data_IF_235707692904
#
_entry.id   IF_235707692904
#
_cell.length_a   1.000
_cell.length_b   1.000
_cell.length_c   1.000
_cell.angle_alpha   90.00
_cell.angle_beta   90.00
_cell.angle_gamma   90.00
#
_symmetry.space_group_name_H-M   'P 1'
#
loop_
_entity.id
_entity.type
_entity.pdbx_description
1 polymer ?
#
# COMPACT_ATOMS: atom_id res chain seq x y z
N UNK A 1 6.92 -24.49 4.82
CA UNK A 1 5.82 -23.73 4.02
C UNK A 1 6.51 -23.62 2.81
N UNK A 2 5.86 -23.27 1.72
CA UNK A 2 5.93 -23.19 0.41
C UNK A 2 4.83 -22.52 -0.32
N UNK A 3 3.69 -22.37 0.48
CA UNK A 3 2.54 -21.63 -0.47
C UNK A 3 2.10 -20.33 -0.36
N UNK A 4 2.87 -19.41 0.74
CA UNK A 4 2.01 -18.32 0.87
C UNK A 4 2.75 -17.76 -0.51
N UNK A 5 3.72 -17.29 -1.16
CA UNK A 5 4.43 -16.76 -2.33
C UNK A 5 3.48 -17.40 -3.68
N UNK A 6 3.17 -18.49 -3.98
CA UNK A 6 2.02 -18.92 -5.13
C UNK A 6 0.94 -17.84 -4.93
N UNK A 7 0.43 -18.61 -3.39
CA UNK A 7 -1.01 -17.92 -2.83
C UNK A 7 -0.91 -15.92 -3.47
N UNK A 8 -0.13 -15.61 -2.74
CA UNK A 8 -0.13 -13.71 -3.04
C UNK A 8 -0.21 -13.89 -4.26
N UNK A 9 0.80 -14.37 -5.31
CA UNK A 9 0.68 -14.25 -6.80
C UNK A 9 -0.48 -14.70 -7.09
N UNK A 10 -1.12 -15.14 -6.93
CA UNK A 10 -2.98 -15.46 -7.60
C UNK A 10 -3.99 -14.61 -6.63
N UNK A 11 -3.67 -13.23 -6.17
CA UNK A 11 -4.81 -13.45 -5.60
C UNK A 11 -5.29 -12.00 -6.63
N UNK A 12 -4.69 -11.07 -7.62
CA UNK A 12 -5.15 -10.42 -8.32
C UNK A 12 -4.60 -11.27 -9.93
N UNK A 13 -4.93 -12.50 -9.99
CA UNK A 13 -5.31 -13.29 -11.19
C UNK A 13 -6.71 -12.45 -11.71
N UNK A 14 -7.13 -12.65 -12.81
CA UNK A 14 -7.69 -12.02 -13.86
C UNK A 14 -9.20 -12.97 -13.97
N UNK A 15 -8.74 -14.35 -13.48
CA UNK A 15 -9.78 -15.58 -13.28
C UNK A 15 -10.21 -15.20 -11.86
N UNK A 16 -11.83 -14.73 -11.76
CA UNK A 16 -12.06 -14.53 -10.52
C UNK A 16 -12.30 -15.62 -9.30
N UNK A 17 -12.23 -16.84 -9.87
CA UNK A 17 -12.38 -17.91 -9.33
C UNK A 17 -10.81 -17.93 -8.55
N UNK A 18 -9.62 -17.99 -9.28
CA UNK A 18 -8.31 -18.04 -8.54
C UNK A 18 -8.41 -17.04 -7.97
N UNK A 19 -8.74 -15.66 -7.62
CA UNK A 19 -8.48 -14.63 -6.89
C UNK A 19 -9.08 -14.96 -5.79
N UNK A 20 -10.92 -15.49 -5.74
CA UNK A 20 -10.99 -15.82 -4.95
C UNK A 20 -10.69 -16.73 -3.65
N UNK A 21 -10.45 -18.08 -4.36
CA UNK A 21 -9.57 -19.30 -3.82
C UNK A 21 -8.34 -18.68 -3.52
N UNK A 22 -7.72 -18.18 -4.00
CA UNK A 22 -6.12 -16.91 -3.25
C UNK A 22 -6.51 -16.57 -2.02
N UNK A 23 -7.44 -15.69 -2.29
CA UNK A 23 -7.95 -14.52 -1.01
C UNK A 23 -8.68 -15.45 0.20
N UNK A 24 -9.59 -16.61 -0.34
CA UNK A 24 -9.76 -17.37 0.95
C UNK A 24 -8.75 -17.90 1.52
N UNK A 25 -7.40 -18.96 0.79
CA UNK A 25 -6.63 -19.46 1.23
C UNK A 25 -5.88 -18.61 2.26
N UNK A 26 -5.43 -17.36 1.69
CA UNK A 26 -4.59 -16.19 2.46
C UNK A 26 -5.15 -16.09 3.50
N UNK A 27 -6.58 -15.68 3.94
CA UNK A 27 -7.24 -15.48 4.83
C UNK A 27 -7.42 -16.91 6.20
N UNK A 28 -7.28 -18.05 6.15
CA UNK A 28 -6.87 -19.19 6.53
C UNK A 28 -5.56 -19.18 6.68
N UNK A 29 -4.62 -19.10 6.49
CA UNK A 29 -3.35 -18.73 6.61
C UNK A 29 -3.43 -18.09 7.75
N UNK A 30 -3.66 -16.82 7.60
CA UNK A 30 -3.47 -15.75 8.95
C UNK A 30 -4.02 -16.08 9.91
N UNK A 31 -5.40 -16.73 9.94
CA UNK A 31 -6.17 -16.95 10.83
C UNK A 31 -5.57 -17.75 11.54
N UNK A 32 -4.87 -19.06 10.94
CA UNK A 32 -4.09 -20.06 11.85
C UNK A 32 -2.49 -19.80 12.15
N UNK A 33 -2.27 -18.78 11.84
CA UNK A 33 -0.69 -18.23 12.24
C UNK A 33 -0.96 -18.05 13.39
N UNK A 34 0.24 -18.81 14.51
CA UNK A 34 -0.18 -17.96 15.61
C UNK A 34 0.26 -16.40 15.90
N UNK A 35 -0.20 -15.95 16.78
CA UNK A 35 0.08 -14.53 17.23
C UNK A 35 1.40 -14.05 18.05
N UNK A 36 1.93 -14.91 18.36
CA UNK A 36 3.82 -15.43 18.79
C UNK A 36 4.82 -16.11 18.09
N UNK A 37 3.98 -16.09 16.56
CA UNK A 37 4.86 -16.12 15.42
C UNK A 37 6.58 -15.38 15.41
N UNK A 38 6.85 -16.22 16.25
CA UNK A 38 8.49 -15.84 16.25
C UNK A 38 9.55 -16.83 15.26
N UNK A 39 9.63 -16.59 14.68
CA UNK A 39 10.91 -17.85 13.65
C UNK A 39 12.27 -17.95 14.99
N UNK A 40 12.76 -18.70 15.51
CA UNK A 40 14.21 -19.49 15.79
C UNK A 40 14.51 -20.19 14.41
N UNK A 41 15.28 -19.09 13.62
CA UNK A 41 15.72 -19.28 12.28
C UNK A 41 16.96 -20.26 12.59
N UNK A 42 16.86 -21.57 12.70
CA UNK A 42 17.80 -22.69 12.40
C UNK A 42 18.09 -23.30 11.26
N UNK A 43 19.34 -23.02 10.67
CA UNK A 43 19.63 -23.22 8.97
C UNK A 43 19.48 -22.87 8.55
N UNK A 44 20.66 -22.43 7.35
CA UNK A 44 20.86 -21.34 6.56
C UNK A 44 20.83 -22.10 5.44
N UNK A 45 20.11 -23.07 5.24
CA UNK A 45 20.21 -24.13 3.78
C UNK A 45 18.76 -23.32 2.54
N UNK A 46 17.81 -22.66 3.22
CA UNK A 46 16.90 -22.45 2.39
C UNK A 46 16.82 -20.74 2.25
N UNK A 47 17.04 -20.80 1.62
CA UNK A 47 16.76 -18.78 1.28
C UNK A 47 15.55 -18.42 0.99
N UNK A 48 14.65 -19.26 -0.04
CA UNK A 48 13.35 -19.24 -0.14
C UNK A 48 12.41 -19.50 0.63
N UNK A 49 12.42 -20.31 1.84
CA UNK A 49 12.12 -20.43 3.03
C UNK A 49 11.91 -19.45 3.89
N UNK A 50 13.44 -18.37 4.11
CA UNK A 50 13.68 -17.57 4.83
C UNK A 50 13.09 -16.15 4.14
N UNK A 51 12.67 -16.09 3.12
CA UNK A 51 11.35 -14.71 2.13
C UNK A 51 10.30 -15.19 2.42
N UNK A 52 9.72 -16.19 2.65
CA UNK A 52 8.49 -16.33 2.83
C UNK A 52 7.95 -16.18 4.09
N UNK A 53 8.92 -16.44 4.85
CA UNK A 53 8.74 -16.07 6.49
C UNK A 53 9.21 -14.38 6.97
N UNK A 54 9.71 -13.98 6.63
CA UNK A 54 10.12 -12.64 6.39
C UNK A 54 8.72 -11.93 6.20
N UNK A 55 8.34 -12.50 5.23
CA UNK A 55 7.12 -11.79 4.30
C UNK A 55 5.46 -12.57 5.20
N UNK A 56 5.89 -13.00 6.15
CA UNK A 56 4.31 -13.69 7.34
C UNK A 56 4.67 -12.78 8.38
N UNK A 57 6.07 -12.64 8.55
CA UNK A 57 6.55 -12.05 10.29
C UNK A 57 5.97 -10.04 9.48
N UNK A 58 6.02 -9.78 8.79
CA UNK A 58 5.45 -8.22 7.97
C UNK A 58 4.46 -7.94 7.52
N UNK A 59 3.95 -9.25 7.30
CA UNK A 59 2.42 -9.37 7.49
C UNK A 59 1.92 -9.09 8.93
N UNK A 60 1.80 -9.79 10.03
CA UNK A 60 1.60 -10.04 11.06
C UNK A 60 1.91 -8.83 12.07
N UNK A 61 3.27 -8.40 11.89
CA UNK A 61 3.84 -7.57 12.45
C UNK A 61 4.53 -5.86 11.71
N UNK A 62 3.62 -5.10 11.12
CA UNK A 62 3.27 -4.30 10.73
C UNK A 62 5.27 -3.08 10.91
N UNK A 63 5.19 -3.33 12.11
CA UNK A 63 6.59 -2.48 12.64
C UNK A 63 7.88 -2.74 12.07
N UNK A 64 8.47 -4.55 11.44
CA UNK A 64 9.27 -5.05 10.81
C UNK A 64 9.17 -4.43 9.44
N UNK A 65 8.34 -3.38 9.11
CA UNK A 65 8.51 -3.53 7.57
C UNK A 65 9.55 -2.48 7.39
N UNK A 66 10.60 -2.51 6.59
CA UNK A 66 11.40 -1.86 6.56
C UNK A 66 10.67 -0.64 5.52
N UNK A 67 11.84 0.59 6.11
CA UNK A 67 11.55 2.09 5.73
C UNK A 67 11.16 2.39 4.32
N UNK A 68 10.33 2.69 4.13
CA UNK A 68 10.16 3.10 2.23
C UNK A 68 10.66 4.91 2.16
N UNK A 69 11.31 4.63 0.99
CA UNK A 69 12.18 5.82 0.58
C UNK A 69 11.37 6.53 -0.77
N UNK A 70 10.42 7.66 -0.95
CA UNK A 70 10.22 8.04 -1.70
C UNK A 70 10.91 8.66 -2.79
N UNK A 71 10.71 8.48 -4.43
CA UNK A 71 11.38 7.92 -5.29
C UNK A 71 12.05 9.38 -6.22
N UNK A 72 10.85 10.66 -5.23
CA UNK A 72 11.45 12.12 -5.64
C UNK A 72 11.24 12.97 -4.60
N UNK A 73 12.06 14.47 -4.87
CA UNK A 73 12.02 15.19 -3.86
C UNK A 73 10.73 15.20 -3.29
N UNK A 74 10.43 15.18 -2.00
CA UNK A 74 8.96 15.45 -1.48
C UNK A 74 9.69 16.60 -0.68
N UNK A 75 8.66 17.55 -0.57
CA UNK A 75 9.14 19.08 -0.22
C UNK A 75 8.22 18.60 1.37
N UNK A 76 8.20 17.73 2.20
CA UNK A 76 7.98 17.85 3.11
C UNK A 76 8.97 16.63 4.74
N UNK A 77 9.00 17.44 5.47
CA UNK A 77 9.41 16.50 6.53
C UNK A 77 7.96 15.26 7.23
N UNK A 78 8.36 14.12 6.96
CA UNK A 78 7.37 13.46 7.54
C UNK A 78 7.12 13.03 8.90
N UNK A 79 6.63 13.08 9.47
CA UNK A 79 6.98 12.38 10.74
C UNK A 79 7.05 10.97 11.07
N UNK A 80 7.24 10.26 11.81
CA UNK A 80 8.05 8.48 12.10
C UNK A 80 6.46 7.85 11.52
N UNK A 81 5.91 7.77 12.41
CA UNK A 81 4.47 7.46 12.08
C UNK A 81 3.81 7.88 10.65
N UNK A 82 3.91 8.40 10.06
CA UNK A 82 3.35 8.96 9.10
C UNK A 82 4.38 8.38 7.92
N UNK A 83 6.03 7.85 7.98
CA UNK A 83 7.20 7.11 7.77
C UNK A 83 6.15 5.76 7.45
N UNK A 84 5.90 5.14 8.98
CA UNK A 84 5.71 4.12 9.01
C UNK A 84 4.43 3.51 8.30
N UNK A 85 3.32 4.32 8.22
CA UNK A 85 1.95 4.24 7.64
C UNK A 85 2.50 3.94 6.41
N UNK A 86 3.28 5.38 5.47
CA UNK A 86 3.99 5.17 4.16
C UNK A 86 4.13 3.55 3.68
N UNK A 87 5.16 3.46 4.79
CA UNK A 87 6.16 2.33 4.58
C UNK A 87 5.20 0.76 4.55
N UNK A 88 4.32 0.78 5.12
CA UNK A 88 3.12 -0.24 5.26
C UNK A 88 2.32 -0.14 3.79
N UNK A 89 1.92 1.19 3.61
CA UNK A 89 1.18 1.03 2.18
C UNK A 89 1.96 0.58 1.20
N UNK A 90 3.41 0.94 0.73
CA UNK A 90 4.47 0.67 0.16
C UNK A 90 4.42 -1.13 0.51
N UNK A 91 4.32 -1.49 1.49
CA UNK A 91 4.45 -2.57 1.30
C UNK A 91 3.29 -3.90 1.35
N UNK A 92 1.57 -3.23 1.51
CA UNK A 92 0.45 -3.77 0.95
C UNK A 92 0.51 -3.56 -1.14
N UNK A 93 1.08 -2.81 -1.47
CA UNK A 93 1.26 -2.58 -2.88
C UNK A 93 2.20 -3.43 -3.29
N UNK A 94 3.33 -3.84 -3.00
CA UNK A 94 4.27 -4.88 -3.92
C UNK A 94 3.75 -6.06 -3.50
N UNK A 95 2.93 -6.18 -2.08
CA UNK A 95 2.37 -7.04 -1.94
C UNK A 95 1.11 -8.14 -2.85
N UNK A 96 0.74 -6.78 -3.80
CA UNK A 96 -0.51 -6.75 -4.17
C UNK A 96 -1.93 -6.98 -3.81
N UNK A 97 -1.90 -6.36 -2.29
CA UNK A 97 -2.67 -6.27 -1.12
C UNK A 97 -3.56 -5.01 -1.39
N UNK A 98 -4.41 -4.65 -0.65
CA UNK A 98 -5.49 -3.96 -0.22
C UNK A 98 -5.40 -3.78 0.86
N UNK A 99 -5.40 -2.60 1.63
CA UNK A 99 -5.25 -2.34 3.20
C UNK A 99 -6.36 -0.74 3.65
N UNK A 100 -7.10 -0.93 4.38
CA UNK A 100 -7.65 0.39 5.15
C UNK A 100 -6.62 1.71 5.89
N UNK A 101 -6.31 2.39 5.89
CA UNK A 101 -5.56 3.07 6.46
C UNK A 101 -6.15 4.02 7.58
N UNK A 102 -6.42 3.34 8.95
CA UNK A 102 -7.24 3.74 9.60
C UNK A 102 -6.68 4.81 10.96
N UNK A 103 -5.66 5.58 10.21
CA UNK A 103 -5.11 6.57 11.42
C UNK A 103 -6.57 7.37 11.81
N UNK A 104 -6.44 7.88 13.22
CA UNK A 104 -7.09 9.29 13.62
C UNK A 104 -7.00 10.62 12.92
N UNK A 105 -8.15 11.15 13.41
CA UNK A 105 -8.37 12.51 12.61
C UNK A 105 -6.98 13.35 12.34
N UNK A 106 -6.52 13.91 11.59
CA UNK A 106 -5.70 14.87 11.70
C UNK A 106 -3.96 14.49 11.56
N UNK A 107 -4.00 13.15 11.96
CA UNK A 107 -2.83 12.57 11.57
C UNK A 107 -1.98 12.55 9.97
N UNK A 108 -3.11 13.01 8.91
CA UNK A 108 -2.42 13.38 7.83
C UNK A 108 -2.74 11.99 6.50
N UNK A 109 -3.38 11.20 6.77
CA UNK A 109 -3.95 10.13 5.95
C UNK A 109 -3.51 10.81 4.26
N UNK A 110 -4.31 11.42 4.09
CA UNK A 110 -4.36 12.54 3.00
C UNK A 110 -2.49 12.44 2.34
N UNK A 111 -1.59 12.73 2.81
CA UNK A 111 -0.51 13.19 2.49
C UNK A 111 0.26 11.83 2.65
N UNK A 112 0.21 10.48 3.28
CA UNK A 112 0.53 9.12 3.35
C UNK A 112 0.04 8.46 2.14
N UNK A 113 -0.93 8.60 1.48
CA UNK A 113 -1.67 8.14 0.62
C UNK A 113 -0.92 9.11 -1.01
N UNK A 114 -1.08 10.58 -0.95
CA UNK A 114 -0.61 11.07 -1.96
C UNK A 114 0.57 10.86 -2.27
N UNK A 115 1.37 10.12 -1.18
CA UNK A 115 3.14 10.06 -0.82
C UNK A 115 3.26 8.79 -2.06
N UNK A 116 2.27 7.80 -1.64
CA UNK A 116 2.17 6.54 -2.45
C UNK A 116 1.86 6.16 -3.78
N UNK A 117 0.84 7.32 -3.90
CA UNK A 117 0.35 7.16 -5.45
C UNK A 117 1.23 7.97 -6.00
N UNK A 118 1.63 9.11 -5.74
CA UNK A 118 3.11 9.86 -6.48
C UNK A 118 4.05 9.11 -6.40
N UNK A 119 4.30 8.22 -5.60
CA UNK A 119 5.51 6.85 -6.12
C UNK A 119 5.60 6.22 -7.34
N UNK A 120 4.31 5.81 -7.12
CA UNK A 120 3.97 4.95 -8.37
C UNK A 120 4.07 5.36 -9.88
N UNK A 121 3.44 6.49 -9.86
CA UNK A 121 3.51 7.53 -11.12
C UNK A 121 4.67 7.57 -11.12
N UNK A 122 5.77 8.16 -10.36
CA UNK A 122 6.91 8.68 -10.54
C UNK A 122 7.73 7.35 -11.24
N UNK A 123 7.22 6.42 -11.29
CA UNK A 123 8.10 4.77 -11.61
C UNK A 123 7.89 4.09 -12.62
N UNK A 124 6.58 5.29 -13.28
CA UNK A 124 6.51 4.64 -14.77
C UNK A 124 4.99 3.95 -14.94
N UNK A 125 4.44 3.40 -13.54
CA UNK A 125 3.15 3.12 -14.27
C UNK A 125 1.84 4.58 -14.88
N UNK A 126 2.23 4.40 -15.91
CA UNK A 126 1.16 5.03 -16.91
C UNK A 126 -0.51 4.51 -16.81
N UNK A 127 -0.77 4.86 -15.45
CA UNK A 127 -2.31 4.18 -15.36
C UNK A 127 -2.68 5.78 -14.42
N UNK A 128 -3.99 5.82 -14.59
CA UNK A 128 -4.77 6.92 -13.97
C UNK A 128 -4.49 6.57 -12.52
N UNK A 129 -5.26 7.55 -11.73
CA UNK A 129 -5.16 7.15 -10.11
C UNK A 129 -6.73 7.90 -9.71
N UNK A 130 -7.67 7.10 -9.59
CA UNK A 130 -8.66 7.80 -8.98
C UNK A 130 -8.94 7.74 -7.29
N UNK A 131 -9.05 9.04 -6.93
CA UNK A 131 -9.40 9.08 -5.84
C UNK A 131 -11.61 10.09 -5.64
N UNK A 132 -11.73 8.89 -4.76
CA UNK A 132 -13.26 9.09 -4.69
C UNK A 132 -13.45 9.94 -3.24
N UNK A 133 -13.94 10.83 -2.76
CA UNK A 133 -14.45 11.33 -1.34
C UNK A 133 -15.76 12.09 -1.36
N UNK A 134 -15.89 12.70 -0.20
CA UNK A 134 -16.86 13.10 -0.29
C UNK A 134 -16.87 14.87 -0.68
N UNK A 135 -17.85 15.31 -1.15
CA UNK A 135 -18.03 16.58 -2.20
C UNK A 135 -17.07 17.67 -1.38
N UNK A 136 -17.74 17.72 0.02
CA UNK A 136 -16.55 18.79 0.26
C UNK A 136 -14.71 18.61 0.85
N UNK A 137 -14.39 17.81 0.86
CA UNK A 137 -13.24 17.01 0.36
C UNK A 137 -12.40 17.39 -0.95
N UNK A 138 -13.21 17.36 -2.23
CA UNK A 138 -12.61 17.86 -3.08
C UNK A 138 -11.43 18.49 -3.47
N UNK A 139 -11.76 19.56 -2.79
CA UNK A 139 -10.83 21.06 -3.37
C UNK A 139 -9.38 20.92 -2.15
N UNK A 140 -9.73 19.74 -0.53
CA UNK A 140 -8.89 19.56 -0.11
C UNK A 140 -7.75 18.82 -0.65
N UNK A 141 -8.49 17.83 -1.16
CA UNK A 141 -7.55 17.10 -1.62
C UNK A 141 -6.87 17.56 -2.89
N UNK A 142 -7.13 18.33 -3.77
CA UNK A 142 -6.50 19.05 -4.85
C UNK A 142 -5.15 19.62 -4.13
N UNK A 143 -5.72 20.23 -3.44
CA UNK A 143 -4.36 21.56 -2.84
C UNK A 143 -3.66 20.86 -1.87
N UNK A 144 -3.57 19.31 -1.41
CA UNK A 144 -3.06 19.45 -1.07
C UNK A 144 -2.12 18.42 -1.76
N UNK A 145 -2.46 18.00 -3.03
CA UNK A 145 -1.78 17.40 -4.00
C UNK A 145 -0.89 18.62 -4.74
N UNK A 146 -1.59 19.81 -5.08
CA UNK A 146 -0.06 20.67 -5.73
C UNK A 146 1.02 21.05 -4.52
N UNK A 147 0.04 21.30 -3.20
CA UNK A 147 1.04 21.69 -2.06
C UNK A 147 2.60 20.86 -2.26
N UNK A 148 1.87 19.78 -2.64
CA UNK A 148 3.25 18.37 -1.95
C UNK A 148 3.80 17.65 -2.88
N UNK A 149 2.85 17.51 -3.98
CA UNK A 149 3.42 16.25 -5.48
C UNK A 149 3.84 17.66 -6.40
N UNK A 150 5.42 17.43 -6.73
CA UNK A 150 5.58 18.08 -8.03
C UNK A 150 4.83 17.91 -9.05
N UNK A 151 4.73 18.73 -9.63
CA UNK A 151 3.31 18.67 -11.20
C UNK A 151 4.73 18.08 -11.90
N UNK A 152 5.73 18.05 -12.21
CA UNK A 152 5.93 16.82 -13.24
C UNK A 152 5.68 15.27 -12.67
N UNK A 153 5.47 14.50 -11.44
CA UNK A 153 4.82 13.97 -10.85
C UNK A 153 3.78 13.56 -11.35
N UNK A 154 2.86 13.92 -10.85
CA UNK A 154 1.16 13.85 -10.69
C UNK A 154 0.76 15.27 -11.34
N UNK A 155 -0.15 15.34 -12.21
CA UNK A 155 -1.01 17.02 -12.03
C UNK A 155 -2.98 16.40 -11.22
N UNK A 156 -3.32 16.56 -10.46
CA UNK A 156 -4.70 16.56 -10.19
C UNK A 156 -5.62 17.41 -10.95
N UNK A 157 -6.64 16.29 -11.43
CA UNK A 157 -7.76 17.00 -11.99
C UNK A 157 -8.95 16.95 -11.38
N UNK A 158 -9.54 17.93 -11.20
CA UNK A 158 -11.34 17.55 -10.36
C UNK A 158 -12.05 17.50 -11.64
N UNK A 159 -13.24 16.23 -11.12
CA UNK A 159 -14.12 15.53 -12.20
C UNK A 159 -15.55 16.56 -11.40
N UNK A 160 -16.21 17.36 -12.01
CA UNK A 160 -17.17 18.18 -11.22
C UNK A 160 -18.75 17.31 -11.15
N UNK A 161 -19.08 17.21 -10.50
CA UNK A 161 -20.76 16.18 -10.55
C UNK A 161 -21.24 17.13 -10.81
N UNK A 162 -21.98 17.01 -12.08
CA UNK A 162 -22.99 18.41 -12.18
C UNK A 162 -22.09 19.91 -13.26
N UNK A 163 -21.75 19.86 -14.24
CA UNK A 163 -22.75 20.70 -15.12
C UNK A 163 -22.00 19.70 -16.76
N UNK A 164 -22.43 19.13 -17.13
CA UNK A 164 -22.01 18.88 -18.78
C UNK A 164 -22.70 19.92 -20.19
N UNK A 165 -22.54 21.16 -19.21
CA UNK A 165 -23.19 22.29 -19.40
C UNK A 165 -22.46 23.43 -19.73
N UNK A 166 -21.59 23.56 -20.12
CA UNK A 166 -20.72 25.15 -20.84
C UNK A 166 -19.82 24.88 -21.20
#
# INVERSE_FOLDING_TARGET
PHLLIPVLRKLNDPCIQVSYVSSYCLSQIIYYVPSNFCETINDKKDEYNLQELRLLNNLLNPMSIDSYTIPFDFPVKLRNYQQDGISWLNFLRELNLNGALCDDMGLGKTIQSLAIISSDHYKGKNLHSLIICPKILTQHWFDECQKYIPSHVIQPMVFPFGDASR
#
